data_IF_217005889061
#
_entry.id   IF_217005889061
#
_cell.length_a   1.000
_cell.length_b   1.000
_cell.length_c   1.000
_cell.angle_alpha   90.00
_cell.angle_beta   90.00
_cell.angle_gamma   90.00
#
_symmetry.space_group_name_H-M   'P 1'
#
loop_
_entity.id
_entity.type
_entity.pdbx_description
1 polymer ?
#
# COMPACT_ATOMS: atom_id res chain seq x y z
N UNK A 1 30.05 6.22 3.25
CA UNK A 1 28.49 6.20 2.53
C UNK A 1 28.63 4.61 2.22
N UNK A 2 29.61 4.05 1.47
CA UNK A 2 29.62 2.38 1.08
C UNK A 2 28.86 1.22 2.39
N UNK A 3 29.35 2.11 3.50
CA UNK A 3 29.27 1.14 4.84
C UNK A 3 27.66 1.19 4.91
N UNK A 4 26.98 2.38 4.47
CA UNK A 4 25.60 2.45 4.79
C UNK A 4 25.02 1.33 3.54
N UNK A 5 25.13 1.54 2.47
CA UNK A 5 24.69 0.95 1.15
C UNK A 5 24.96 -0.50 1.41
N UNK A 6 25.74 -0.95 1.96
CA UNK A 6 26.23 -2.28 2.20
C UNK A 6 25.27 -2.80 3.53
N UNK A 7 24.68 -1.89 4.53
CA UNK A 7 24.29 -2.57 5.38
C UNK A 7 22.43 -2.17 5.25
N UNK A 8 22.36 -1.46 4.02
CA UNK A 8 20.86 -1.67 3.43
C UNK A 8 20.46 -2.76 2.83
N UNK A 9 21.11 -3.38 2.01
CA UNK A 9 21.45 -4.38 1.08
C UNK A 9 20.89 -5.59 1.24
N UNK A 10 21.79 -5.34 2.74
CA UNK A 10 22.34 -6.87 3.30
C UNK A 10 20.62 -6.44 4.49
N UNK A 11 20.50 -5.79 4.91
CA UNK A 11 19.14 -5.92 5.23
C UNK A 11 17.95 -6.39 4.43
N UNK A 12 17.84 -6.20 2.85
CA UNK A 12 16.70 -6.33 1.89
C UNK A 12 17.02 -7.50 1.68
N UNK A 13 18.09 -8.14 1.41
CA UNK A 13 18.83 -9.33 0.88
C UNK A 13 18.79 -9.22 -0.53
N UNK A 14 19.26 -8.04 -0.84
CA UNK A 14 19.48 -7.11 -2.38
C UNK A 14 20.71 -6.54 -2.55
N UNK A 15 21.67 -7.73 -3.09
CA UNK A 15 22.93 -7.40 -2.84
C UNK A 15 23.21 -6.69 -4.33
N UNK A 16 22.09 -6.73 -5.62
CA UNK A 16 22.55 -5.46 -6.71
C UNK A 16 21.13 -5.53 -7.23
N UNK A 17 20.09 -5.58 -6.83
CA UNK A 17 18.69 -5.45 -7.25
C UNK A 17 18.21 -4.33 -6.94
N UNK A 18 17.38 -3.74 -7.85
CA UNK A 18 16.75 -2.76 -7.25
C UNK A 18 16.18 -2.90 -5.52
N UNK A 19 16.14 -1.97 -4.67
CA UNK A 19 14.95 -2.46 -3.54
C UNK A 19 14.22 -0.92 -3.70
N UNK A 20 12.92 -1.53 -3.52
CA UNK A 20 11.66 -0.03 -3.98
C UNK A 20 11.46 0.29 -2.86
N UNK A 21 11.71 1.31 -2.78
CA UNK A 21 11.04 2.51 -1.46
C UNK A 21 9.60 2.07 -0.65
N UNK A 22 8.69 2.16 -1.46
CA UNK A 22 7.59 1.62 -1.14
C UNK A 22 7.03 0.63 -2.03
N UNK A 23 6.36 -0.21 -1.34
CA UNK A 23 5.88 -1.81 -2.30
C UNK A 23 4.19 -1.73 -2.23
N UNK A 24 3.62 -0.86 -2.89
CA UNK A 24 1.84 -1.26 -2.45
C UNK A 24 1.38 -2.71 -2.50
N UNK A 25 0.55 -3.09 -1.03
CA UNK A 25 0.26 -4.36 -1.09
C UNK A 25 -1.31 -4.47 -0.84
N UNK A 26 -1.88 -5.43 -1.47
CA UNK A 26 -3.68 -5.45 -1.38
C UNK A 26 -3.49 -6.65 -0.75
N UNK A 27 -3.17 -6.76 0.46
CA UNK A 27 -3.34 -7.94 1.48
C UNK A 27 -4.63 -8.32 2.23
N UNK A 28 -5.21 -7.44 2.44
CA UNK A 28 -6.57 -7.15 3.43
C UNK A 28 -8.07 -6.97 2.25
N UNK A 29 -9.03 -6.32 2.54
CA UNK A 29 -10.10 -6.44 2.06
C UNK A 29 -9.65 -5.32 0.80
N UNK A 30 -8.75 -4.80 0.51
CA UNK A 30 -8.87 -3.61 -0.38
C UNK A 30 -9.45 -3.99 -1.61
N UNK A 31 -9.64 -4.85 -2.55
CA UNK A 31 -10.01 -5.34 -3.68
C UNK A 31 -11.92 -5.65 -3.07
N UNK A 32 -12.26 -6.05 -2.08
CA UNK A 32 -13.50 -5.80 -2.15
C UNK A 32 -14.22 -4.58 -1.75
N UNK A 33 -13.91 -3.74 -0.74
CA UNK A 33 -14.18 -2.51 -0.76
C UNK A 33 -14.04 -1.58 -2.38
N UNK A 34 -12.97 -1.72 -2.81
CA UNK A 34 -12.99 -1.10 -4.46
C UNK A 34 -14.08 -1.44 -4.97
N UNK A 35 -14.20 -2.54 -5.23
CA UNK A 35 -15.29 -3.36 -6.21
C UNK A 35 -16.54 -3.20 -5.74
N UNK A 36 -17.15 -2.51 -4.28
CA UNK A 36 -18.47 -2.20 -3.69
C UNK A 36 -18.97 -0.80 -3.75
N UNK A 37 -17.63 -0.12 -4.16
CA UNK A 37 -17.51 1.18 -4.29
C UNK A 37 -18.15 1.63 -5.65
N UNK A 38 -17.59 0.33 -7.02
CA UNK A 38 -17.74 0.14 -8.35
C UNK A 38 -19.13 -0.34 -8.61
N UNK A 39 -19.71 -1.20 -8.09
CA UNK A 39 -20.95 -2.09 -7.81
C UNK A 39 -21.86 -1.03 -7.12
N UNK A 40 -21.88 -0.07 -6.56
CA UNK A 40 -23.13 0.77 -5.54
C UNK A 40 -23.15 2.18 -6.84
N UNK A 41 -22.05 2.56 -7.59
CA UNK A 41 -21.50 3.39 -8.29
C UNK A 41 -21.52 4.53 -7.09
N UNK A 42 -21.08 4.40 -5.75
CA UNK A 42 -20.42 5.49 -5.15
C UNK A 42 -19.07 5.73 -4.93
N UNK A 43 -18.66 6.54 -5.64
CA UNK A 43 -17.08 6.85 -6.43
C UNK A 43 -16.39 8.30 -5.58
N UNK A 44 -16.95 8.56 -4.89
CA UNK A 44 -17.10 9.95 -4.40
C UNK A 44 -15.67 10.02 -3.69
N UNK A 45 -15.31 11.39 -3.18
CA UNK A 45 -14.74 12.08 -2.07
C UNK A 45 -15.39 11.96 -0.65
N UNK A 46 -16.53 11.46 -0.80
CA UNK A 46 -17.90 11.44 0.67
C UNK A 46 -17.93 9.52 0.20
N UNK A 47 -18.58 9.01 1.51
CA UNK A 47 -19.13 7.58 1.54
C UNK A 47 -19.25 6.67 2.52
N UNK A 48 -19.36 5.68 2.22
CA UNK A 48 -19.89 4.70 3.32
C UNK A 48 -18.15 4.44 3.72
N UNK A 49 -17.08 3.88 3.28
CA UNK A 49 -15.70 3.66 3.41
C UNK A 49 -15.17 4.64 4.20
N UNK A 50 -15.08 5.75 3.72
CA UNK A 50 -14.61 7.28 4.21
C UNK A 50 -15.11 7.62 5.26
N UNK A 51 -16.52 7.63 5.87
CA UNK A 51 -17.04 7.68 7.03
C UNK A 51 -16.57 6.64 7.76
N UNK A 52 -16.22 5.70 7.44
CA UNK A 52 -16.08 4.48 8.14
C UNK A 52 -14.60 4.68 8.77
N UNK A 53 -13.80 4.94 7.73
CA UNK A 53 -12.66 5.25 8.27
C UNK A 53 -11.83 6.40 8.84
N UNK A 54 -13.10 7.69 8.93
CA UNK A 54 -13.10 8.82 9.68
C UNK A 54 -13.56 8.61 10.69
N UNK A 55 -14.43 7.78 11.18
CA UNK A 55 -14.59 7.77 12.70
C UNK A 55 -14.12 7.15 13.63
N UNK A 56 -12.98 6.30 13.17
CA UNK A 56 -12.10 5.90 14.33
C UNK A 56 -10.60 6.28 13.95
#
# INVERSE_FOLDING_TARGET
MEKLIAFVRDTFGEPEAFIPLHDPRFIGNEKKYLNDCIDSNFVSSVGEYVGKFEKD
#
